data_IF_693613609210
#
_entry.id   IF_693613609210
#
_cell.length_a   1.000
_cell.length_b   1.000
_cell.length_c   1.000
_cell.angle_alpha   90.00
_cell.angle_beta   90.00
_cell.angle_gamma   90.00
#
_symmetry.space_group_name_H-M   'P 1'
#
loop_
_entity.id
_entity.type
_entity.pdbx_description
1 polymer ?
#
# COMPACT_ATOMS: atom_id res chain seq x y z
N UNK A 1 8.15 19.87 14.44
CA UNK A 1 8.12 17.93 14.48
C UNK A 1 7.23 17.69 13.57
N UNK A 2 5.99 17.77 13.02
CA UNK A 2 5.27 17.24 11.96
C UNK A 2 6.28 17.45 10.46
N UNK A 3 6.65 18.51 9.99
CA UNK A 3 7.43 18.52 8.61
C UNK A 3 9.02 17.42 8.96
N UNK A 4 9.73 17.71 10.10
CA UNK A 4 11.02 16.68 10.27
C UNK A 4 10.42 15.60 10.28
N UNK A 5 9.56 14.74 10.44
CA UNK A 5 9.24 13.72 10.35
C UNK A 5 8.82 13.26 8.58
N UNK A 6 8.27 14.29 8.17
CA UNK A 6 8.17 13.97 7.02
C UNK A 6 9.29 14.19 5.60
N UNK A 7 10.27 15.00 6.30
CA UNK A 7 11.73 15.23 5.69
C UNK A 7 12.22 14.08 6.26
N UNK A 8 12.36 13.57 7.29
CA UNK A 8 13.31 12.26 7.78
C UNK A 8 12.30 11.06 7.01
N UNK A 9 11.43 11.23 6.95
CA UNK A 9 10.17 9.90 5.34
C UNK A 9 10.67 10.26 4.57
N UNK A 10 10.99 11.38 3.95
CA UNK A 10 11.07 11.31 2.66
C UNK A 10 12.90 11.30 2.60
N UNK A 11 13.64 11.32 3.24
CA UNK A 11 15.01 11.31 3.20
C UNK A 11 15.19 9.77 3.07
N UNK A 12 14.35 8.80 4.35
CA UNK A 12 14.83 7.42 4.70
C UNK A 12 14.66 6.68 3.29
N UNK A 13 12.89 7.20 2.57
CA UNK A 13 12.16 6.45 1.36
C UNK A 13 13.43 6.67 0.22
N UNK A 14 14.02 8.11 0.38
CA UNK A 14 14.93 8.10 -0.93
C UNK A 14 16.23 7.32 -0.78
N UNK A 15 16.95 7.29 0.59
CA UNK A 15 18.06 6.28 0.77
C UNK A 15 17.79 5.23 0.37
N UNK A 16 16.64 4.50 0.90
CA UNK A 16 16.45 3.39 1.08
C UNK A 16 16.09 2.89 -0.90
N UNK A 17 15.73 3.81 -1.51
CA UNK A 17 15.66 3.83 -3.22
C UNK A 17 16.69 3.59 -3.83
N UNK A 18 17.60 4.33 -3.54
CA UNK A 18 18.90 4.68 -4.32
C UNK A 18 19.82 3.91 -3.92
N UNK A 19 20.06 3.25 -2.71
CA UNK A 19 20.86 2.45 -1.90
C UNK A 19 20.82 0.60 -1.95
N UNK A 20 19.66 0.39 -2.57
CA UNK A 20 19.30 -1.04 -3.01
C UNK A 20 19.17 -0.55 -4.81
N UNK A 21 20.05 -0.65 -4.74
CA UNK A 21 19.47 -1.99 -6.23
C UNK A 21 18.67 -3.07 -5.97
N UNK A 22 17.66 -3.20 -6.28
CA UNK A 22 16.74 -3.92 -5.60
C UNK A 22 16.86 -5.19 -6.17
N UNK A 23 18.36 -6.10 -5.96
CA UNK A 23 18.43 -7.42 -5.97
C UNK A 23 17.46 -8.47 -5.72
N UNK A 24 16.59 -8.71 -6.17
CA UNK A 24 16.16 -10.21 -5.82
C UNK A 24 16.85 -11.04 -5.33
N UNK A 25 18.16 -11.35 -4.93
CA UNK A 25 19.62 -11.85 -5.32
C UNK A 25 19.64 -12.22 -6.63
N UNK A 26 19.47 -12.07 -7.84
CA UNK A 26 19.47 -12.29 -9.14
C UNK A 26 18.51 -13.68 -9.06
N UNK A 27 17.07 -13.84 -8.44
CA UNK A 27 16.48 -14.48 -8.58
C UNK A 27 15.08 -14.25 -9.05
N UNK A 28 15.19 -13.81 -10.62
CA UNK A 28 13.82 -13.65 -11.51
C UNK A 28 13.24 -14.97 -11.13
N UNK A 29 11.57 -14.60 -10.73
CA UNK A 29 10.72 -15.30 -11.10
C UNK A 29 10.31 -15.40 -12.49
N UNK A 30 10.66 -17.05 -12.59
CA UNK A 30 10.35 -17.42 -14.10
C UNK A 30 9.38 -17.83 -14.30
N UNK A 31 8.75 -18.79 -13.24
CA UNK A 31 7.45 -19.76 -13.22
C UNK A 31 6.29 -18.85 -13.22
N UNK A 32 4.92 -18.94 -13.62
CA UNK A 32 4.04 -18.73 -13.27
C UNK A 32 3.78 -18.60 -11.16
N UNK A 33 4.05 -20.03 -11.05
CA UNK A 33 3.73 -19.91 -9.62
C UNK A 33 5.11 -19.28 -8.62
N UNK A 34 6.02 -18.91 -8.80
CA UNK A 34 7.12 -17.77 -8.70
C UNK A 34 6.77 -16.59 -8.82
N UNK A 35 5.77 -16.08 -9.42
CA UNK A 35 5.49 -15.15 -9.85
C UNK A 35 4.16 -14.58 -9.25
N UNK A 36 3.52 -15.37 -9.00
CA UNK A 36 2.20 -15.71 -8.05
C UNK A 36 2.16 -15.51 -6.33
N UNK A 37 3.98 -16.52 -6.17
CA UNK A 37 4.02 -16.39 -5.02
C UNK A 37 4.55 -15.17 -4.45
N UNK A 38 5.46 -14.57 -5.39
CA UNK A 38 6.39 -13.15 -5.07
C UNK A 38 5.38 -12.09 -4.53
N UNK A 39 3.90 -12.12 -5.53
CA UNK A 39 2.97 -10.91 -5.41
C UNK A 39 2.03 -11.95 -3.89
N UNK A 40 1.31 -12.65 -3.42
CA UNK A 40 1.45 -12.69 -2.50
C UNK A 40 2.20 -12.72 -1.04
N UNK A 41 3.78 -13.12 -1.02
CA UNK A 41 4.17 -12.83 0.04
C UNK A 41 4.23 -10.91 -0.16
N UNK A 42 4.39 -10.38 -0.92
CA UNK A 42 4.22 -9.20 -0.96
C UNK A 42 3.23 -8.51 -0.24
N UNK A 43 1.86 -8.91 -0.46
CA UNK A 43 0.76 -8.80 -0.02
C UNK A 43 0.84 -9.12 1.44
N UNK A 44 0.91 -9.94 2.00
CA UNK A 44 1.33 -10.54 2.99
C UNK A 44 2.36 -9.85 4.40
N UNK A 45 3.23 -9.36 3.85
CA UNK A 45 4.62 -8.25 4.11
C UNK A 45 3.53 -7.08 4.48
N UNK A 46 2.34 -6.45 3.43
CA UNK A 46 1.60 -5.22 3.47
C UNK A 46 0.92 -5.87 4.51
N UNK A 47 0.20 -6.47 4.64
CA UNK A 47 -0.65 -6.66 5.95
C UNK A 47 -0.23 -6.59 7.40
N UNK A 48 1.17 -7.42 7.47
CA UNK A 48 1.83 -7.19 8.39
C UNK A 48 2.21 -5.99 8.86
N UNK A 49 2.65 -5.14 7.74
CA UNK A 49 2.83 -3.68 8.10
C UNK A 49 1.47 -3.13 8.20
N UNK A 50 0.57 -3.15 8.08
CA UNK A 50 -0.89 -2.17 8.40
C UNK A 50 -1.38 -2.56 9.64
N UNK A 51 -1.10 -4.26 10.11
CA UNK A 51 -1.17 -4.37 11.33
C UNK A 51 -0.47 -3.76 12.35
N UNK A 52 1.16 -3.65 12.14
CA UNK A 52 2.12 -3.11 12.83
C UNK A 52 1.80 -1.37 13.15
N UNK A 53 1.16 -0.98 11.99
CA UNK A 53 0.83 0.54 12.56
C UNK A 53 -0.63 0.72 12.70
N UNK A 54 -1.74 0.08 12.66
CA UNK A 54 -2.65 -0.33 13.15
C UNK A 54 -2.35 -0.14 14.97
N UNK A 55 -0.81 -0.40 15.08
CA UNK A 55 -1.33 -0.54 16.66
C UNK A 55 -0.12 0.52 17.09
N UNK A 56 0.63 0.78 16.76
CA UNK A 56 1.87 1.95 16.93
C UNK A 56 1.26 3.55 16.45
N UNK A 57 0.63 3.49 15.83
CA UNK A 57 0.54 4.82 15.06
C UNK A 57 -0.98 5.35 15.54
N UNK A 58 -1.06 6.29 15.12
CA UNK A 58 -2.43 7.37 15.70
C UNK A 58 -3.71 6.54 14.50
N UNK A 59 -4.84 6.84 14.71
CA UNK A 59 -6.13 6.27 13.97
C UNK A 59 -6.08 7.33 12.67
N UNK A 60 -5.72 8.34 12.42
CA UNK A 60 -5.76 9.21 11.22
C UNK A 60 -4.54 9.05 10.98
N UNK A 61 -3.28 8.60 11.07
CA UNK A 61 -2.10 8.16 10.27
C UNK A 61 -2.90 6.61 9.76
N UNK A 62 -3.26 5.56 10.29
CA UNK A 62 -3.54 4.32 10.56
C UNK A 62 -4.65 4.49 8.45
N UNK A 63 -5.60 5.71 8.84
CA UNK A 63 -6.61 5.42 8.15
C UNK A 63 -6.08 6.34 6.36
N UNK A 64 -5.26 7.10 6.87
CA UNK A 64 -4.71 8.02 5.60
C UNK A 64 -3.69 7.02 5.20
N UNK A 65 -2.98 6.19 5.36
CA UNK A 65 -2.09 5.14 4.69
C UNK A 65 -2.72 3.97 4.63
N UNK A 66 -3.89 3.40 4.64
CA UNK A 66 -5.20 2.59 4.04
C UNK A 66 -5.24 3.04 2.42
N UNK A 67 -5.62 4.58 2.79
CA UNK A 67 -5.99 5.13 2.14
C UNK A 67 -4.74 5.52 0.20
N UNK A 68 -3.70 5.42 1.07
CA UNK A 68 -2.71 5.55 0.34
C UNK A 68 -2.26 3.83 -0.58
N UNK A 69 -2.21 3.08 0.25
CA UNK A 69 -2.25 1.51 0.04
C UNK A 69 -3.24 1.51 -1.03
N UNK A 70 -4.57 1.84 -0.86
CA UNK A 70 -5.53 1.77 -1.36
C UNK A 70 -5.31 2.55 -3.31
N UNK A 71 -4.90 3.58 -2.96
CA UNK A 71 -4.44 4.33 -4.55
C UNK A 71 -3.35 3.63 -4.88
N UNK A 72 -2.25 3.34 -4.00
CA UNK A 72 -1.51 2.70 -5.29
C UNK A 72 -1.41 1.13 -5.54
N UNK A 73 -2.58 0.59 -4.97
CA UNK A 73 -3.62 -0.79 -5.68
C UNK A 73 -4.86 -0.68 -7.10
N UNK A 74 -5.03 0.94 -7.28
CA UNK A 74 -6.04 1.14 -7.81
C UNK A 74 -5.80 2.10 -8.96
N UNK A 75 -5.25 3.67 -8.89
CA UNK A 75 -4.95 4.64 -9.55
C UNK A 75 -3.43 4.15 -10.14
N UNK A 76 -2.81 3.20 -9.40
CA UNK A 76 -1.23 3.05 -10.40
C UNK A 76 -1.63 1.89 -11.41
N UNK A 77 -2.23 0.75 -10.73
CA UNK A 77 -2.83 -0.13 -11.86
C UNK A 77 -3.68 0.53 -13.23
N UNK A 78 -4.68 1.09 -12.61
CA UNK A 78 -5.38 1.74 -13.76
C UNK A 78 -4.89 2.67 -14.98
N UNK A 79 -3.89 3.07 -14.52
CA UNK A 79 -3.34 4.62 -15.04
C UNK A 79 -1.63 4.46 -15.42
N UNK A 80 -0.96 3.64 -14.85
CA UNK A 80 0.32 3.15 -15.25
C UNK A 80 0.51 1.66 -15.82
N UNK A 81 -0.30 1.01 -15.09
CA UNK A 81 -0.28 -0.60 -15.71
C UNK A 81 -0.80 -0.63 -17.30
N UNK A 82 -2.48 0.18 -16.95
CA UNK A 82 -3.46 -0.35 -18.36
C UNK A 82 -3.49 0.57 -19.31
N UNK A 83 -3.44 2.10 -18.66
CA UNK A 83 -3.76 3.27 -19.48
C UNK A 83 -2.18 3.47 -20.44
N UNK A 84 -1.57 3.46 -19.31
CA UNK A 84 0.10 3.89 -19.74
C UNK A 84 1.11 2.83 -20.74
N UNK A 85 0.30 1.47 -19.93
CA UNK A 85 1.16 0.73 -19.97
C UNK A 85 2.94 0.74 -19.72
N UNK A 86 3.40 1.56 -18.63
CA UNK A 86 4.59 1.38 -18.13
C UNK A 86 5.34 0.72 -17.67
N UNK A 87 4.37 -0.61 -16.74
CA UNK A 87 5.02 -1.54 -16.62
C UNK A 87 3.65 -2.62 -15.99
N UNK A 88 3.88 -3.97 -16.05
CA UNK A 88 2.55 -4.87 -15.25
C UNK A 88 3.30 -5.05 -13.80
N UNK A 89 2.18 -5.71 -12.84
CA UNK A 89 2.69 -5.99 -11.94
C UNK A 89 3.32 -7.53 -11.60
N UNK A 90 3.34 -8.37 -12.90
CA UNK A 90 4.12 -9.75 -13.27
C UNK A 90 3.85 -9.78 -14.57
N UNK A 91 5.10 -10.51 -14.75
CA UNK A 91 5.57 -10.27 -16.99
C UNK A 91 4.81 -11.30 -17.21
N UNK A 92 4.04 -12.35 -16.68
CA UNK A 92 3.09 -13.50 -16.74
C UNK A 92 1.73 -13.11 -17.27
N UNK A 93 1.05 -13.73 -18.00
CA UNK A 93 -0.76 -13.75 -18.20
C UNK A 93 -1.49 -13.80 -16.97
N UNK A 94 -0.77 -13.78 -15.59
CA UNK A 94 -1.91 -14.27 -14.44
C UNK A 94 -1.79 -12.76 -14.11
N UNK A 95 -1.37 -11.50 -14.55
CA UNK A 95 -1.28 -10.07 -14.59
C UNK A 95 -3.06 -9.44 -14.92
N UNK A 96 -3.77 -10.55 -15.86
CA UNK A 96 -4.75 -10.34 -16.73
C UNK A 96 -6.25 -10.25 -15.26
N UNK A 97 -5.89 -11.73 -14.65
CA UNK A 97 -6.66 -11.12 -13.40
C UNK A 97 -6.29 -11.04 -12.00
N UNK A 98 -4.60 -10.90 -11.95
CA UNK A 98 -4.42 -10.03 -10.77
C UNK A 98 -4.46 -8.72 -10.69
N UNK A 99 -4.38 -7.98 -11.72
CA UNK A 99 -4.14 -6.77 -11.75
C UNK A 99 -5.87 -6.11 -11.43
N UNK A 100 -6.80 -6.83 -12.18
CA UNK A 100 -8.19 -6.24 -12.01
C UNK A 100 -8.66 -6.12 -10.13
N UNK A 101 -8.03 -7.64 -9.50
CA UNK A 101 -8.49 -7.94 -8.37
C UNK A 101 -7.99 -6.99 -7.54
N UNK A 102 -6.82 -6.55 -7.70
CA UNK A 102 -6.33 -5.57 -6.94
C UNK A 102 -6.44 -4.08 -7.14
N UNK A 103 -7.01 -3.76 -7.95
CA UNK A 103 -7.68 -2.44 -8.54
C UNK A 103 -8.79 -2.61 -7.42
N UNK A 104 -10.45 -3.56 -7.19
CA UNK A 104 -11.15 -3.70 -6.47
C UNK A 104 -11.04 -3.76 -5.10
N UNK A 105 -9.74 -4.44 -4.58
CA UNK A 105 -9.25 -4.32 -3.48
C UNK A 105 -8.69 -2.31 -2.66
N UNK A 106 -8.02 -2.35 -3.73
CA UNK A 106 -7.98 -1.08 -3.24
C UNK A 106 -8.50 0.21 -3.45
N UNK A 107 -9.68 0.13 -4.53
CA UNK A 107 -11.03 0.92 -4.25
C UNK A 107 -11.61 1.06 -2.74
N UNK A 108 -11.90 -0.60 -2.34
CA UNK A 108 -12.61 -1.12 -0.87
C UNK A 108 -11.51 -0.35 0.02
N UNK A 109 -10.42 -0.10 -0.35
CA UNK A 109 -9.45 0.28 0.81
C UNK A 109 -9.22 2.03 0.63
N UNK A 110 -9.75 2.72 -0.38
CA UNK A 110 -9.64 3.96 -0.11
C UNK A 110 -10.91 4.39 0.47
N UNK A 111 -12.40 3.42 -0.20
CA UNK A 111 -13.36 3.24 0.28
C UNK A 111 -13.54 3.69 1.64
N UNK A 112 -12.73 2.56 2.77
CA UNK A 112 -13.01 2.21 3.86
C UNK A 112 -12.01 3.65 4.15
N UNK A 113 -10.98 3.57 4.45
CA UNK A 113 -10.26 4.51 4.94
C UNK A 113 -11.07 6.24 4.73
N UNK A 114 -11.36 6.22 4.13
CA UNK A 114 -12.33 7.84 3.87
C UNK A 114 -13.32 7.41 4.89
N UNK A 115 -14.20 6.37 4.78
CA UNK A 115 -15.17 6.16 5.61
C UNK A 115 -14.75 6.33 7.15
N UNK A 116 -13.79 5.71 7.58
CA UNK A 116 -13.38 6.10 8.66
C UNK A 116 -12.41 7.15 9.17
N UNK A 117 -12.39 7.80 8.44
CA UNK A 117 -11.69 9.35 8.98
C UNK A 117 -12.59 10.41 8.52
N UNK A 118 -14.02 10.01 8.10
CA UNK A 118 -15.04 10.74 8.51
C UNK A 118 -15.83 9.98 9.13
N UNK A 119 -15.79 9.14 9.56
CA UNK A 119 -16.68 8.96 10.79
C UNK A 119 -17.07 9.89 12.07
N UNK A 120 -17.54 10.28 12.73
CA UNK A 120 -17.59 11.19 13.46
C UNK A 120 -16.94 10.82 14.77
N UNK A 121 -15.21 11.44 15.76
CA UNK A 121 -15.18 10.72 16.38
C UNK A 121 -16.16 10.66 17.65
N UNK A 122 -16.83 9.82 18.49
CA UNK A 122 -17.50 9.89 19.30
C UNK A 122 -16.66 10.13 20.40
N UNK A 123 -16.78 12.03 20.45
CA UNK A 123 -15.96 12.51 21.91
C UNK A 123 -16.80 12.03 22.55
N UNK A 124 -16.09 11.45 23.32
CA UNK A 124 -16.47 10.92 25.14
C UNK A 124 -16.98 12.27 25.54
N UNK A 125 -18.24 12.84 25.46
CA UNK A 125 -18.57 13.55 26.92
C UNK A 125 -18.86 12.75 28.42
N UNK A 126 -17.18 13.27 28.63
CA UNK A 126 -17.43 12.63 29.68
C UNK A 126 -16.71 13.71 30.56
N UNK A 127 -17.43 15.23 29.96
CA UNK A 127 -17.39 16.47 30.98
C UNK A 127 -19.07 16.08 31.61
N UNK A 128 -19.43 15.26 32.49
CA UNK A 128 -20.15 15.35 33.88
C UNK A 128 -19.49 16.11 34.67
N UNK A 129 -19.73 17.63 35.37
CA UNK A 129 -19.47 18.22 36.13
C UNK A 129 -19.57 17.34 37.94
#
# INVERSE_FOLDING_TARGET
MKYIGAFAGFLLSEFCFHIMDAFAAGIKADTPAERIGAVLFGIVVLLILMAVFRKFFSRSFFNGFTVATGLFLSFDIVVFHWIFQLHRITNGPEANWLEPILVVAGIVFVTYGVKLERAPRNISKNVSL
#
